data_IF_970902819832
#
_entry.id   IF_970902819832
#
_cell.length_a   1.000
_cell.length_b   1.000
_cell.length_c   1.000
_cell.angle_alpha   90.00
_cell.angle_beta   90.00
_cell.angle_gamma   90.00
#
_symmetry.space_group_name_H-M   'P 1'
#
loop_
_entity.id
_entity.type
_entity.pdbx_description
1 polymer ?
#
# COMPACT_ATOMS: atom_id res chain seq x y z
N UNK A 1 25.30 -35.28 4.89
CA UNK A 1 24.28 -33.95 4.74
C UNK A 1 22.96 -33.52 3.59
N UNK A 2 23.20 -34.63 2.62
CA UNK A 2 22.26 -34.50 1.50
C UNK A 2 20.75 -35.00 2.27
N UNK A 3 20.66 -35.92 2.83
CA UNK A 3 18.83 -36.28 3.51
C UNK A 3 18.61 -35.34 4.83
N UNK A 4 19.43 -34.68 5.63
CA UNK A 4 19.13 -33.78 6.24
C UNK A 4 18.29 -32.84 5.45
N UNK A 5 19.35 -32.14 3.89
CA UNK A 5 18.71 -30.94 3.47
C UNK A 5 17.40 -31.47 2.83
N UNK A 6 17.47 -32.68 2.07
CA UNK A 6 16.70 -33.35 1.81
C UNK A 6 15.02 -33.13 2.77
N UNK A 7 15.27 -33.49 4.14
CA UNK A 7 13.98 -33.28 4.84
C UNK A 7 13.25 -32.07 4.85
N UNK A 8 14.89 -31.33 5.27
CA UNK A 8 14.29 -29.66 5.11
C UNK A 8 13.58 -29.02 4.22
N UNK A 9 14.03 -29.52 3.08
CA UNK A 9 13.35 -29.03 1.63
C UNK A 9 11.91 -29.52 1.95
N UNK A 10 11.56 -30.94 1.93
CA UNK A 10 10.05 -31.49 2.00
C UNK A 10 9.20 -30.63 2.99
N UNK A 11 9.88 -30.18 4.29
CA UNK A 11 8.91 -29.76 5.07
C UNK A 11 8.88 -28.24 4.38
N UNK A 12 9.65 -27.43 3.94
CA UNK A 12 9.39 -26.13 3.76
C UNK A 12 8.46 -25.77 2.66
N UNK A 13 8.34 -27.64 1.59
CA UNK A 13 7.73 -27.39 0.84
C UNK A 13 5.72 -27.90 1.16
N UNK A 14 5.77 -29.13 2.22
CA UNK A 14 4.58 -29.17 2.75
C UNK A 14 3.90 -27.98 3.68
N UNK A 15 4.76 -26.99 4.43
CA UNK A 15 4.44 -25.63 4.90
C UNK A 15 4.19 -24.80 4.20
N UNK A 16 4.87 -24.76 3.27
CA UNK A 16 4.11 -24.03 1.92
C UNK A 16 2.63 -24.55 1.06
N UNK A 17 2.91 -25.74 1.12
CA UNK A 17 1.24 -26.78 0.76
C UNK A 17 0.22 -26.39 1.34
N UNK A 18 0.59 -26.22 3.00
CA UNK A 18 -0.52 -25.81 4.09
C UNK A 18 -0.66 -24.40 3.80
N UNK A 19 0.54 -23.53 4.34
CA UNK A 19 0.04 -22.09 3.78
C UNK A 19 -1.11 -21.92 2.50
N UNK A 20 -0.78 -22.04 1.13
CA UNK A 20 -1.08 -22.16 -0.09
C UNK A 20 -2.56 -22.76 0.43
N UNK A 21 -2.88 -23.98 0.99
CA UNK A 21 -4.47 -24.48 0.81
C UNK A 21 -5.87 -23.72 2.04
N UNK A 22 -4.56 -23.23 2.90
CA UNK A 22 -5.15 -21.99 4.24
C UNK A 22 -5.95 -20.83 3.60
N UNK A 23 -4.82 -20.55 2.83
CA UNK A 23 -4.94 -18.81 1.78
C UNK A 23 -6.12 -18.84 1.05
N UNK A 24 -6.23 -20.11 0.28
CA UNK A 24 -6.99 -20.56 -0.64
C UNK A 24 -8.32 -20.71 -0.23
N UNK A 25 -8.55 -21.61 0.73
CA UNK A 25 -9.88 -21.60 1.68
C UNK A 25 -10.43 -20.76 2.36
N UNK A 26 -9.80 -19.67 2.72
CA UNK A 26 -9.79 -18.36 3.50
C UNK A 26 -10.43 -17.38 2.36
N UNK A 27 -9.86 -17.27 1.32
CA UNK A 27 -10.10 -16.86 0.24
C UNK A 27 -11.69 -16.83 -0.37
N UNK A 28 -11.90 -18.33 -0.65
CA UNK A 28 -13.24 -18.75 -0.87
C UNK A 28 -14.14 -18.54 -0.09
N UNK A 29 -13.68 -18.54 0.70
CA UNK A 29 -14.80 -18.54 2.35
C UNK A 29 -15.53 -16.71 2.41
N UNK A 30 -14.12 -16.30 2.49
CA UNK A 30 -14.81 -14.48 2.29
C UNK A 30 -14.96 -13.89 0.92
N UNK A 31 -14.99 -15.07 0.17
CA UNK A 31 -15.82 -14.77 -1.16
C UNK A 31 -17.06 -14.71 -1.32
N UNK A 32 -17.25 -15.46 -0.34
CA UNK A 32 -19.02 -15.69 -0.58
C UNK A 32 -19.58 -14.88 0.80
N UNK A 33 -19.08 -14.13 1.56
CA UNK A 33 -19.34 -13.00 2.56
C UNK A 33 -19.64 -11.64 1.52
N UNK A 34 -20.80 -10.98 2.07
CA UNK A 34 -20.80 -9.71 1.62
C UNK A 34 -20.36 -8.86 2.39
N UNK A 35 -19.39 -8.74 2.40
CA UNK A 35 -18.51 -7.41 3.68
C UNK A 35 -18.42 -6.41 3.32
N UNK A 36 -18.10 -5.43 3.82
CA UNK A 36 -17.74 -4.10 3.11
C UNK A 36 -16.41 -4.53 2.52
N UNK A 37 -16.39 -3.35 1.75
CA UNK A 37 -14.53 -3.86 0.79
C UNK A 37 -13.80 -2.71 1.73
N UNK A 38 -12.98 -3.35 2.35
CA UNK A 38 -11.52 -2.52 2.82
C UNK A 38 -10.22 -2.35 1.98
N UNK A 39 -10.11 -0.70 2.26
CA UNK A 39 -9.44 -0.18 1.24
C UNK A 39 -8.22 0.66 2.16
N UNK A 40 -7.06 0.01 2.02
CA UNK A 40 -6.26 0.71 2.46
C UNK A 40 -5.58 2.15 1.44
N UNK A 41 -4.80 2.93 2.84
CA UNK A 41 -5.00 4.40 1.40
C UNK A 41 -3.81 5.08 2.30
N UNK A 42 -2.67 5.10 1.97
CA UNK A 42 -1.56 5.89 2.67
C UNK A 42 -1.54 7.59 2.55
N UNK A 43 -2.28 8.26 3.72
CA UNK A 43 -1.70 9.88 3.48
C UNK A 43 -0.60 10.29 3.63
N UNK A 44 0.14 10.87 2.65
CA UNK A 44 1.20 12.26 2.49
C UNK A 44 1.08 13.03 3.15
N UNK A 45 2.37 13.85 3.64
CA UNK A 45 2.60 14.87 3.96
C UNK A 45 1.57 15.98 2.66
N UNK A 46 1.10 17.29 3.50
CA UNK A 46 0.79 17.69 2.40
C UNK A 46 0.03 17.91 1.04
N UNK A 47 0.65 18.57 0.16
CA UNK A 47 -0.13 18.15 -1.46
C UNK A 47 -0.65 16.66 -1.73
N UNK A 48 0.18 15.77 -1.03
CA UNK A 48 -0.07 14.51 -1.50
C UNK A 48 -1.68 14.00 -1.06
N UNK A 49 -1.98 14.03 0.39
CA UNK A 49 -2.95 13.84 1.01
C UNK A 49 -4.42 14.47 0.26
N UNK A 50 -4.07 15.51 -0.86
CA UNK A 50 -4.78 16.55 -1.23
C UNK A 50 -5.11 15.40 -2.50
N UNK A 51 -4.08 15.36 -2.99
CA UNK A 51 -4.40 14.26 -4.60
C UNK A 51 -4.90 13.10 -3.91
N UNK A 52 -4.69 12.58 -2.88
CA UNK A 52 -5.32 11.37 -2.83
C UNK A 52 -6.69 11.42 -2.51
N UNK A 53 -6.99 12.43 -1.42
CA UNK A 53 -8.22 12.83 -1.05
C UNK A 53 -9.62 12.96 -1.57
N UNK A 54 -9.24 13.93 -2.71
CA UNK A 54 -10.25 14.01 -4.19
C UNK A 54 -10.66 12.79 -5.12
N UNK A 55 -9.65 12.14 -4.79
CA UNK A 55 -9.76 10.63 -5.76
C UNK A 55 -10.98 9.72 -4.79
N UNK A 56 -10.54 9.65 -3.32
CA UNK A 56 -11.21 9.28 -2.89
C UNK A 56 -12.74 9.36 -2.33
N UNK A 57 -12.85 11.18 -2.53
CA UNK A 57 -14.53 11.69 -2.81
C UNK A 57 -15.54 11.02 -3.92
N UNK A 58 -14.63 10.15 -5.23
CA UNK A 58 -15.16 10.26 -6.30
C UNK A 58 -15.77 8.99 -5.90
N UNK A 59 -15.29 7.90 -5.26
CA UNK A 59 -15.87 6.77 -4.87
C UNK A 59 -16.73 6.56 -3.76
N UNK A 60 -18.08 6.83 -4.67
CA UNK A 60 -19.32 6.70 -3.89
C UNK A 60 -19.25 5.17 -3.95
N UNK A 61 -19.19 5.22 -2.59
CA UNK A 61 -19.64 3.60 -2.20
C UNK A 61 -20.18 3.36 -1.03
N UNK A 62 -21.13 3.41 -0.09
CA UNK A 62 -21.29 3.15 1.39
C UNK A 62 -20.72 1.77 2.08
N UNK A 63 -20.13 0.90 1.43
CA UNK A 63 -20.40 -0.35 1.92
C UNK A 63 -18.46 -0.67 1.70
N UNK A 64 -17.55 0.77 1.74
CA UNK A 64 -16.23 0.74 1.63
C UNK A 64 -15.72 1.58 3.22
N UNK A 65 -14.78 0.95 3.69
CA UNK A 65 -13.94 1.18 4.97
C UNK A 65 -12.83 1.31 4.42
N UNK A 66 -12.43 2.82 4.94
CA UNK A 66 -10.86 3.08 4.36
C UNK A 66 -9.94 3.03 6.13
N UNK A 67 -9.06 2.02 5.38
CA UNK A 67 -7.53 2.17 6.39
C UNK A 67 -6.96 3.16 6.26
N UNK A 68 -6.95 4.59 6.60
CA UNK A 68 -5.85 5.43 6.27
C UNK A 68 -4.51 5.51 7.66
N UNK A 69 -3.58 4.88 6.59
CA UNK A 69 -2.00 5.07 7.41
C UNK A 69 -1.52 6.31 7.29
N UNK A 70 -0.99 7.08 8.37
CA UNK A 70 -0.86 8.36 8.08
C UNK A 70 0.94 8.50 8.81
N UNK A 71 1.75 9.48 8.80
CA UNK A 71 2.76 9.59 9.43
C UNK A 71 2.34 10.10 11.22
N UNK A 72 2.83 9.34 12.01
CA UNK A 72 2.82 9.72 13.17
C UNK A 72 2.86 11.18 13.32
N UNK A 73 3.55 11.30 13.39
CA UNK A 73 4.53 13.46 13.36
C UNK A 73 3.18 14.29 12.51
N UNK A 74 2.19 13.90 11.64
CA UNK A 74 1.59 14.59 10.66
C UNK A 74 -0.17 14.65 10.82
N UNK A 75 -0.30 15.16 11.95
CA UNK A 75 -1.90 15.11 12.66
C UNK A 75 -2.96 16.20 11.31
N UNK A 76 -2.25 17.16 10.30
CA UNK A 76 -2.40 18.05 9.72
C UNK A 76 -3.51 17.07 8.39
N UNK A 77 -2.97 15.92 7.84
CA UNK A 77 -3.38 15.13 7.05
C UNK A 77 -4.01 14.31 7.47
N UNK A 78 -4.34 13.64 8.97
CA UNK A 78 -5.27 13.48 9.38
C UNK A 78 -6.38 14.03 9.58
N UNK A 79 -6.48 15.14 10.35
CA UNK A 79 -7.43 16.17 10.49
C UNK A 79 -8.52 16.38 9.14
N UNK A 80 -7.53 17.00 8.00
CA UNK A 80 -8.21 17.01 6.67
C UNK A 80 -8.89 15.72 5.90
N UNK A 81 -8.02 14.74 6.52
CA UNK A 81 -8.88 13.43 5.39
C UNK A 81 -9.90 13.31 6.61
N UNK A 82 -10.20 13.38 7.78
CA UNK A 82 -11.48 13.38 8.74
C UNK A 82 -12.51 13.96 8.15
N UNK A 83 -12.32 15.35 8.02
CA UNK A 83 -12.94 16.50 7.69
C UNK A 83 -13.54 16.09 6.29
N UNK A 84 -12.74 15.39 5.56
CA UNK A 84 -13.31 15.29 3.75
C UNK A 84 -14.04 14.04 3.57
N UNK A 85 -13.48 13.02 4.57
CA UNK A 85 -14.43 11.70 4.69
C UNK A 85 -15.46 11.27 5.80
N UNK A 86 -15.89 12.56 6.48
CA UNK A 86 -17.28 12.56 7.05
C UNK A 86 -17.95 11.47 7.41
N UNK A 87 -18.93 11.30 5.81
CA UNK A 87 -19.90 9.88 5.85
C UNK A 87 -19.33 8.50 5.21
N UNK A 88 -17.88 8.19 5.22
CA UNK A 88 -17.39 7.03 5.09
C UNK A 88 -16.80 6.37 6.55
N UNK A 89 -16.96 4.92 6.45
CA UNK A 89 -16.34 4.32 7.18
C UNK A 89 -15.12 4.30 7.47
N UNK A 90 -13.97 4.46 8.18
CA UNK A 90 -12.68 5.38 8.27
C UNK A 90 -11.95 4.96 10.14
N UNK A 91 -10.69 4.06 9.35
CA UNK A 91 -9.61 3.46 10.73
C UNK A 91 -8.35 4.61 10.00
N UNK A 92 -8.08 5.19 11.07
CA UNK A 92 -6.46 6.03 11.18
C UNK A 92 -5.44 5.04 11.76
N UNK A 93 -4.41 4.79 11.06
CA UNK A 93 -3.59 4.01 11.55
C UNK A 93 -1.82 4.88 11.47
N UNK A 94 -1.68 5.22 12.65
CA UNK A 94 -0.29 6.18 12.66
C UNK A 94 0.27 5.12 12.07
N UNK A 95 2.37 5.28 11.50
CA UNK A 95 2.92 4.80 10.94
C UNK A 95 4.42 5.76 11.47
N UNK A 96 5.55 5.36 12.11
CA UNK A 96 6.50 5.81 12.40
C UNK A 96 7.15 6.45 10.51
N UNK A 97 7.51 7.81 10.75
CA UNK A 97 7.63 8.49 9.64
C UNK A 97 9.48 7.94 9.38
N UNK A 98 9.67 7.55 8.09
CA UNK A 98 10.93 6.95 7.10
C UNK A 98 12.07 8.16 7.95
N UNK A 99 11.51 9.06 7.53
CA UNK A 99 12.47 9.94 6.95
C UNK A 99 12.34 11.26 7.83
N UNK A 100 12.96 12.24 8.28
CA UNK A 100 12.61 13.73 8.64
C UNK A 100 13.64 14.41 7.49
N UNK A 101 13.16 15.63 7.48
CA UNK A 101 13.98 16.49 6.42
C UNK A 101 15.28 16.81 6.80
N UNK A 102 16.48 16.62 5.77
CA UNK A 102 17.86 16.89 6.70
C UNK A 102 18.26 15.10 7.47
N UNK A 103 17.94 14.12 7.76
CA UNK A 103 18.46 13.20 8.16
C UNK A 103 19.04 12.43 7.02
N UNK A 104 20.17 11.81 7.53
CA UNK A 104 21.26 10.87 7.00
C UNK A 104 20.54 9.60 6.43
N UNK A 105 21.17 9.41 4.81
CA UNK A 105 20.26 8.00 4.37
C UNK A 105 20.33 6.79 5.01
N UNK A 106 21.61 6.85 5.63
CA UNK A 106 21.53 5.02 6.43
C UNK A 106 20.64 5.44 7.67
N UNK A 107 20.46 6.80 8.40
CA UNK A 107 19.32 6.45 9.40
C UNK A 107 18.11 6.50 8.86
N UNK A 108 17.48 7.10 7.70
CA UNK A 108 16.29 6.99 6.54
C UNK A 108 16.32 5.55 6.65
N UNK A 109 17.21 4.64 6.46
CA UNK A 109 17.50 2.68 5.90
C UNK A 109 16.55 2.38 7.25
N UNK A 110 17.25 2.49 7.85
CA UNK A 110 17.42 1.67 10.01
C UNK A 110 15.69 2.39 9.92
N UNK A 111 15.36 3.76 9.84
CA UNK A 111 13.56 3.74 10.05
C UNK A 111 12.85 2.78 9.13
N UNK A 112 13.36 3.07 7.83
CA UNK A 112 12.43 2.23 6.67
C UNK A 112 12.32 0.41 7.13
N UNK A 113 13.39 0.11 7.68
CA UNK A 113 13.13 -1.50 8.30
C UNK A 113 12.07 -1.03 9.64
N UNK A 114 12.56 -0.47 10.43
CA UNK A 114 11.94 0.18 11.91
C UNK A 114 9.66 -0.64 11.22
N UNK A 115 9.48 0.76 10.41
CA UNK A 115 8.57 1.47 9.91
C UNK A 115 7.90 -0.17 9.32
N UNK A 116 9.02 -1.09 8.35
CA UNK A 116 8.08 -1.68 7.27
C UNK A 116 7.81 -2.72 8.69
N UNK A 117 8.58 -3.53 9.36
CA UNK A 117 8.31 -4.12 10.27
C UNK A 117 7.26 -3.94 11.04
N UNK A 118 7.15 -2.77 10.99
CA UNK A 118 5.96 -2.66 12.31
C UNK A 118 4.34 -2.22 11.47
N UNK A 119 4.63 -2.40 10.33
CA UNK A 119 3.44 -2.35 9.34
C UNK A 119 3.35 -3.35 9.22
N UNK A 120 4.14 -4.10 8.94
CA UNK A 120 3.58 -6.14 8.60
C UNK A 120 2.73 -6.39 10.07
N UNK A 121 2.91 -6.19 10.91
CA UNK A 121 2.09 -6.41 12.29
C UNK A 121 0.68 -5.67 11.93
N UNK A 122 0.46 -4.61 12.01
CA UNK A 122 -0.50 -3.97 11.85
C UNK A 122 -1.50 -4.15 10.62
N UNK A 123 -0.83 -4.47 9.33
CA UNK A 123 -1.92 -5.12 8.14
C UNK A 123 -1.96 -6.57 8.23
N UNK A 124 -0.94 -7.16 9.37
CA UNK A 124 -1.72 -8.25 9.45
C UNK A 124 -3.05 -8.74 10.15
N UNK A 125 -3.36 -7.92 11.05
CA UNK A 125 -4.44 -7.52 11.63
C UNK A 125 -5.80 -7.18 10.31
N UNK A 126 -5.21 -6.64 9.49
CA UNK A 126 -6.14 -6.33 8.14
C UNK A 126 -6.40 -8.00 7.28
N UNK A 127 -6.99 -8.55 7.73
CA UNK A 127 -7.05 -10.06 6.81
C UNK A 127 -7.84 -9.46 5.71
N UNK A 128 -8.87 -8.76 5.50
CA UNK A 128 -9.77 -8.34 4.26
C UNK A 128 -9.64 -7.48 3.57
N UNK A 129 -8.38 -6.55 4.15
CA UNK A 129 -7.83 -5.72 3.08
C UNK A 129 -7.28 -6.05 1.79
N UNK A 130 -7.91 -5.77 0.84
CA UNK A 130 -7.23 -6.54 -0.37
C UNK A 130 -7.08 -5.46 -1.67
N UNK A 131 -7.20 -4.41 -1.60
CA UNK A 131 -6.94 -3.12 -1.94
C UNK A 131 -5.92 -2.13 -1.49
N UNK A 132 -4.85 -1.33 -1.73
CA UNK A 132 -4.11 -0.53 -1.23
C UNK A 132 -3.90 0.58 -2.76
N UNK A 133 -4.64 2.13 -2.20
CA UNK A 133 -3.46 3.14 -2.74
C UNK A 133 -3.23 4.08 -2.38
N UNK A 134 -2.13 4.12 -2.94
CA UNK A 134 -0.89 5.25 -2.50
C UNK A 134 -0.60 5.77 -3.67
N UNK A 135 0.39 7.50 -3.12
CA UNK A 135 0.67 7.74 -3.94
C UNK A 135 2.09 8.63 -3.71
N UNK A 136 3.03 9.16 -3.76
CA UNK A 136 4.18 9.72 -4.19
C UNK A 136 5.10 9.64 -2.44
N UNK A 137 4.85 10.01 -1.44
CA UNK A 137 5.89 10.00 -0.34
C UNK A 137 6.22 8.85 0.29
N UNK A 138 7.63 9.26 0.28
CA UNK A 138 8.43 7.92 0.56
C UNK A 138 7.83 6.71 1.70
N UNK A 139 6.90 7.27 2.74
CA UNK A 139 6.40 6.78 4.02
C UNK A 139 5.24 5.64 3.23
N UNK A 140 4.91 5.50 1.92
CA UNK A 140 4.05 4.82 1.21
C UNK A 140 5.03 3.19 0.85
N UNK A 141 6.20 3.25 0.63
CA UNK A 141 6.96 2.38 0.16
C UNK A 141 6.96 0.92 0.99
N UNK A 142 7.26 1.50 2.88
CA UNK A 142 7.23 0.13 3.76
C UNK A 142 5.82 0.14 3.83
N UNK A 143 4.95 0.31 3.75
CA UNK A 143 3.56 -0.39 3.96
C UNK A 143 2.97 -0.93 2.96
N UNK A 144 3.45 -0.68 1.47
CA UNK A 144 3.37 -1.49 -0.06
C UNK A 144 4.49 -2.89 0.46
N UNK A 145 5.40 -2.38 0.96
CA UNK A 145 6.11 -3.63 1.17
C UNK A 145 5.40 -4.46 2.09
N UNK A 146 5.46 -4.11 3.03
CA UNK A 146 4.78 -5.08 4.03
C UNK A 146 3.36 -6.20 3.22
N UNK A 147 2.44 -5.34 2.48
CA UNK A 147 1.54 -5.61 2.12
C UNK A 147 1.91 -6.90 0.78
N UNK A 148 2.96 -6.48 0.09
CA UNK A 148 3.83 -7.61 -0.66
C UNK A 148 4.45 -8.61 0.39
N UNK A 149 5.00 -8.75 1.16
CA UNK A 149 5.27 -10.01 1.96
C UNK A 149 4.16 -10.42 2.47
N UNK A 150 3.19 -9.59 2.79
CA UNK A 150 1.83 -10.75 2.92
C UNK A 150 1.41 -11.28 1.54
N UNK A 151 1.42 -10.84 0.61
CA UNK A 151 1.13 -11.60 -0.94
C UNK A 151 1.91 -12.34 -1.13
N UNK A 152 3.23 -12.88 -0.74
CA UNK A 152 4.10 -13.59 -1.51
C UNK A 152 3.93 -14.60 -0.33
N UNK A 153 3.92 -14.49 0.47
CA UNK A 153 4.36 -15.26 2.32
C UNK A 153 3.13 -15.89 2.21
N UNK A 154 2.00 -15.06 2.49
CA UNK A 154 0.79 -15.85 2.94
C UNK A 154 -0.16 -16.09 2.01
N UNK A 155 -0.32 -15.71 0.33
CA UNK A 155 -0.19 -15.96 -0.62
C UNK A 155 -1.79 -15.19 -0.82
N UNK A 156 -1.85 -13.96 -0.11
CA UNK A 156 -3.17 -13.22 0.21
C UNK A 156 -2.86 -12.09 -1.12
N UNK A 157 -4.60 -12.18 -1.91
CA UNK A 157 -4.82 -11.27 -2.83
C UNK A 157 -4.98 -9.84 -2.49
N UNK A 158 -3.66 -9.18 -2.82
CA UNK A 158 -3.72 -8.21 -2.65
C UNK A 158 -3.43 -7.10 -3.84
N UNK A 159 -4.43 -6.16 -4.39
CA UNK A 159 -4.34 -4.76 -5.35
C UNK A 159 -3.46 -4.05 -5.01
N UNK A 160 -2.35 -3.41 -5.55
CA UNK A 160 -1.60 -2.51 -5.69
C UNK A 160 -1.98 -1.10 -6.48
N UNK A 161 -2.65 0.15 -6.08
CA UNK A 161 -2.78 1.18 -7.06
C UNK A 161 -2.06 2.29 -6.57
N UNK A 162 -0.66 3.13 -7.57
CA UNK A 162 0.01 3.50 -7.13
C UNK A 162 -0.37 4.89 -8.28
N UNK A 163 -0.53 6.13 -7.66
CA UNK A 163 -0.82 7.47 -8.14
C UNK A 163 0.43 7.96 -8.33
N UNK A 164 1.17 8.49 -9.08
CA UNK A 164 2.04 9.63 -9.01
C UNK A 164 1.63 10.99 -8.86
N UNK A 165 2.61 11.75 -8.24
CA UNK A 165 2.20 13.28 -7.88
C UNK A 165 1.83 14.15 -9.30
N UNK A 166 1.06 14.41 -9.39
CA UNK A 166 0.43 16.11 -10.56
C UNK A 166 1.85 16.52 -11.06
N UNK A 167 2.92 16.80 -9.84
CA UNK A 167 3.64 17.62 -10.27
C UNK A 167 4.82 17.00 -10.86
N UNK A 168 4.87 15.86 -11.13
CA UNK A 168 5.69 15.01 -11.72
C UNK A 168 5.20 14.79 -13.19
N UNK A 169 5.91 15.85 -14.15
CA UNK A 169 5.76 15.97 -15.47
C UNK A 169 6.91 14.69 -16.23
N UNK A 170 8.14 15.09 -15.42
CA UNK A 170 9.41 14.49 -16.84
C UNK A 170 9.37 13.40 -15.99
N UNK A 171 10.06 13.27 -14.95
CA UNK A 171 10.41 11.92 -13.90
C UNK A 171 9.79 11.61 -13.24
N UNK A 172 9.53 9.94 -12.89
CA UNK A 172 9.38 9.37 -11.35
C UNK A 172 9.81 10.10 -10.49
N UNK A 173 9.34 10.15 -9.13
CA UNK A 173 9.58 10.65 -7.95
C UNK A 173 10.31 8.68 -7.34
N UNK A 174 11.36 9.03 -7.00
CA UNK A 174 12.05 7.35 -6.31
C UNK A 174 11.20 6.50 -5.47
N UNK A 175 9.74 6.81 -4.87
CA UNK A 175 9.06 5.73 -4.47
C UNK A 175 8.23 5.43 -5.41
N UNK A 176 7.17 5.71 -6.82
CA UNK A 176 7.19 5.29 -7.98
C UNK A 176 8.11 4.73 -8.70
N UNK A 177 9.68 4.82 -9.01
CA UNK A 177 10.09 3.96 -9.72
C UNK A 177 10.41 2.63 -8.63
N UNK A 178 10.49 3.14 -7.76
CA UNK A 178 10.89 1.63 -6.55
C UNK A 178 9.49 0.36 -6.89
N UNK A 179 7.74 1.41 -6.76
CA UNK A 179 6.81 0.68 -6.39
C UNK A 179 6.24 0.00 -8.23
N UNK A 180 6.79 0.76 -9.47
CA UNK A 180 6.57 0.35 -10.74
C UNK A 180 6.06 -0.35 -10.98
N UNK A 181 6.86 -1.64 -10.84
CA UNK A 181 7.10 -3.06 -11.14
C UNK A 181 5.90 -3.73 -10.26
N UNK A 182 5.41 -3.06 -8.67
CA UNK A 182 5.02 -4.25 -7.85
C UNK A 182 3.54 -4.19 -7.79
N UNK A 183 2.99 -2.33 -8.21
CA UNK A 183 1.61 -1.93 -8.75
C UNK A 183 0.92 -2.76 -9.24
N UNK A 184 -0.15 -2.81 -9.15
CA UNK A 184 -1.41 -3.48 -10.46
C UNK A 184 -1.31 -2.80 -11.37
N UNK A 185 -1.76 -1.26 -11.00
CA UNK A 185 -2.20 -0.19 -11.40
C UNK A 185 -1.48 0.81 -11.14
N UNK A 186 -0.55 1.67 -11.95
CA UNK A 186 -0.14 2.26 -12.11
C UNK A 186 -0.67 3.87 -13.38
N UNK A 187 -0.87 4.84 -12.13
CA UNK A 187 -1.33 5.77 -13.04
C UNK A 187 -0.45 7.36 -13.11
N UNK A 188 -0.13 7.62 -13.98
CA UNK A 188 0.44 9.10 -13.87
C UNK A 188 -0.41 10.75 -14.38
N UNK A 189 -0.21 11.50 -14.36
CA UNK A 189 -1.02 12.53 -14.51
C UNK A 189 0.14 13.17 -15.85
N UNK A 190 0.56 13.04 -16.32
CA UNK A 190 1.68 13.17 -17.80
C UNK A 190 1.34 12.13 -18.60
N UNK A 191 1.59 13.01 -19.93
CA UNK A 191 1.33 12.48 -21.17
C UNK A 191 2.98 11.67 -21.61
N UNK A 192 3.85 12.83 -21.11
CA UNK A 192 5.54 12.45 -21.16
C UNK A 192 5.59 11.04 -20.42
N UNK A 193 5.21 10.89 -19.10
CA UNK A 193 5.55 10.35 -18.39
C UNK A 193 4.93 8.53 -18.68
N UNK A 194 3.25 8.67 -19.40
CA UNK A 194 2.74 7.76 -19.73
C UNK A 194 3.72 7.01 -21.38
N UNK A 195 4.22 7.75 -22.09
CA UNK A 195 4.90 7.35 -23.15
C UNK A 195 6.45 7.10 -22.69
N UNK A 196 6.92 7.66 -21.77
CA UNK A 196 7.90 6.70 -21.52
C UNK A 196 7.86 5.16 -20.62
N UNK A 197 6.95 4.92 -19.79
CA UNK A 197 6.51 3.90 -19.07
C UNK A 197 5.03 3.33 -19.02
N UNK A 198 5.89 1.66 -20.11
CA UNK A 198 4.29 1.34 -20.96
C UNK A 198 3.63 0.50 -19.67
N UNK A 199 3.84 0.71 -18.61
CA UNK A 199 2.61 0.29 -17.81
C UNK A 199 1.97 1.58 -17.13
N UNK A 200 2.33 2.78 -17.25
CA UNK A 200 1.61 4.19 -16.85
C UNK A 200 0.31 4.53 -17.64
N UNK A 201 -0.48 4.40 -17.22
CA UNK A 201 -1.89 4.95 -17.62
C UNK A 201 -1.82 6.54 -16.88
N UNK A 202 -2.40 7.20 -18.19
CA UNK A 202 -3.03 8.01 -17.88
C UNK A 202 -4.31 8.43 -18.13
N UNK A 203 -5.64 9.09 -17.30
CA UNK A 203 -6.74 9.15 -17.38
C UNK A 203 -7.22 10.82 -17.38
N UNK A 204 -6.14 11.43 -17.28
CA UNK A 204 -6.35 13.34 -17.32
C UNK A 204 -6.20 13.97 -16.05
N UNK A 205 -6.03 15.22 -16.19
CA UNK A 205 -6.42 16.15 -14.89
C UNK A 205 -7.16 15.69 -13.99
N UNK A 206 -6.87 15.29 -12.92
CA UNK A 206 -8.07 15.36 -11.81
C UNK A 206 -8.43 16.39 -10.82
N UNK A 207 -7.59 17.68 -10.86
CA UNK A 207 -7.28 18.52 -10.30
C UNK A 207 -7.27 19.94 -10.58
#
# INVERSE_FOLDING_TARGET
MSIIFLYVNVFFFLWFILIYLKSKFWYIQNKVQNHDVEIGVVLGSGGHTFEILEILKIIKNSNINFHLFYASNDNFSKIKAENTLKNYKKNFLPIPRCRNVGESYLLSFVKFFITFIYCIFITYKMNNMNLIIVNGPGTCVPVVFSLLFRKYIFLKQIKIVYLESVCRIYSLSLSAKLLYYFSDLFVVFSEHLQKKYKKAKFYGYLF
#
